data_IF_216200005811
#
_entry.id   IF_216200005811
#
_cell.length_a   1.000
_cell.length_b   1.000
_cell.length_c   1.000
_cell.angle_alpha   90.00
_cell.angle_beta   90.00
_cell.angle_gamma   90.00
#
_symmetry.space_group_name_H-M   'P 1'
#
loop_
_entity.id
_entity.type
_entity.pdbx_description
1 polymer ?
#
# COMPACT_ATOMS: atom_id res chain seq x y z
N UNK A 1 -13.60 20.14 -9.57
CA UNK A 1 -14.07 18.40 -9.63
C UNK A 1 -12.58 17.79 -9.04
N UNK A 2 -11.51 17.74 -8.16
CA UNK A 2 -10.77 17.47 -7.76
C UNK A 2 -10.66 16.63 -6.06
N UNK A 3 -10.00 15.46 -6.98
CA UNK A 3 -10.32 14.24 -6.44
C UNK A 3 -8.58 14.50 -5.65
N UNK A 4 -8.75 14.49 -4.31
CA UNK A 4 -7.46 14.76 -3.45
C UNK A 4 -6.86 13.31 -2.94
N UNK A 5 -5.70 12.99 -3.92
CA UNK A 5 -4.78 12.17 -3.19
C UNK A 5 -3.49 12.91 -2.61
N UNK A 6 -3.66 13.18 -1.61
CA UNK A 6 -2.77 14.32 -0.59
C UNK A 6 -1.12 13.58 -0.85
N UNK A 7 -0.06 13.72 -1.78
CA UNK A 7 1.58 13.79 -1.63
C UNK A 7 2.14 14.83 -0.84
N UNK A 8 2.55 13.83 0.17
CA UNK A 8 2.89 14.93 1.53
C UNK A 8 4.54 14.85 1.03
N UNK A 9 5.29 15.42 0.78
CA UNK A 9 6.83 15.64 0.16
C UNK A 9 7.15 15.82 1.45
N UNK A 10 8.07 14.51 1.99
CA UNK A 10 8.80 14.53 2.99
C UNK A 10 10.07 14.23 2.55
N UNK A 11 10.94 15.07 2.87
CA UNK A 11 12.64 15.01 2.42
C UNK A 11 13.24 13.66 3.33
N UNK A 12 13.86 12.88 3.15
CA UNK A 12 14.72 11.73 3.49
C UNK A 12 15.97 11.80 2.93
N UNK A 13 17.11 12.07 3.77
CA UNK A 13 18.63 12.63 3.12
C UNK A 13 18.58 12.89 1.90
N UNK A 14 17.50 14.02 1.46
CA UNK A 14 17.87 14.96 0.48
C UNK A 14 17.49 14.67 -0.91
N UNK A 15 16.70 13.58 -0.57
CA UNK A 15 15.75 13.12 -1.62
C UNK A 15 14.15 13.05 -2.02
N UNK A 16 13.38 13.55 -2.62
CA UNK A 16 12.18 13.75 -2.50
C UNK A 16 11.84 12.64 -2.53
N UNK A 17 11.42 12.03 -1.40
CA UNK A 17 10.30 10.87 -1.12
C UNK A 17 8.60 11.12 -1.42
N UNK A 18 8.28 10.06 -2.29
CA UNK A 18 6.62 10.07 -2.80
C UNK A 18 6.22 9.61 -1.51
N UNK A 19 5.02 10.07 -0.94
CA UNK A 19 4.67 9.61 0.39
C UNK A 19 3.28 9.46 -0.12
N UNK A 20 2.29 8.29 0.30
CA UNK A 20 1.18 7.59 -0.09
C UNK A 20 0.28 7.10 1.04
N UNK A 21 -0.86 7.68 1.38
CA UNK A 21 -1.85 7.37 2.19
C UNK A 21 -2.39 6.37 2.18
N UNK A 22 -2.13 4.50 2.49
CA UNK A 22 -3.03 3.56 1.64
C UNK A 22 -4.17 3.92 2.42
N UNK A 23 -4.81 4.77 3.55
CA UNK A 23 -6.22 4.89 3.90
C UNK A 23 -7.15 5.38 2.75
N UNK A 24 -6.39 6.54 2.39
CA UNK A 24 -7.36 7.44 1.20
C UNK A 24 -7.29 6.54 -0.24
N UNK A 25 -5.72 5.65 -0.62
CA UNK A 25 -5.92 4.97 -1.56
C UNK A 25 -6.71 3.46 -1.68
N UNK A 26 -7.08 3.14 -0.37
CA UNK A 26 -7.59 2.06 -0.27
C UNK A 26 -9.13 2.28 -0.53
N UNK A 27 -9.64 4.21 -0.35
CA UNK A 27 -11.09 4.49 -0.33
C UNK A 27 -11.37 4.48 1.17
N UNK A 28 -10.76 4.31 1.91
CA UNK A 28 -10.89 4.45 3.57
C UNK A 28 -11.32 5.52 3.63
N UNK A 29 -12.12 6.16 4.83
CA UNK A 29 -12.25 7.68 5.80
C UNK A 29 -10.59 7.91 5.71
N UNK A 30 -10.01 8.83 5.80
CA UNK A 30 -8.54 9.07 6.06
C UNK A 30 -8.75 9.41 7.86
N UNK A 31 -7.92 8.57 8.47
CA UNK A 31 -8.13 8.78 9.86
C UNK A 31 -7.70 10.26 9.97
N UNK A 32 -8.42 10.90 11.48
CA UNK A 32 -7.71 11.95 11.54
C UNK A 32 -6.33 11.91 12.39
N UNK A 33 -5.46 12.88 11.75
CA UNK A 33 -3.95 12.16 11.43
C UNK A 33 -3.72 11.81 13.46
N UNK A 34 -3.48 10.80 13.13
CA UNK A 34 -3.89 10.02 14.68
C UNK A 34 -2.35 9.37 14.87
N UNK A 35 -1.41 9.64 16.63
CA UNK A 35 -0.62 9.34 16.91
C UNK A 35 0.51 7.90 16.59
N UNK A 36 -0.56 7.04 15.85
CA UNK A 36 0.08 5.66 16.13
C UNK A 36 0.60 5.25 14.31
N UNK A 37 0.31 6.33 13.38
CA UNK A 37 0.36 6.39 11.99
C UNK A 37 2.14 5.65 11.80
N UNK A 38 2.45 4.22 10.51
CA UNK A 38 3.95 4.45 10.66
C UNK A 38 4.20 4.47 8.64
N UNK A 39 5.31 4.85 8.67
CA UNK A 39 5.84 5.32 7.35
C UNK A 39 6.50 3.73 7.36
N UNK A 40 6.19 3.60 6.36
CA UNK A 40 6.88 2.18 5.42
C UNK A 40 7.50 2.41 4.36
N UNK A 41 8.60 2.32 4.33
CA UNK A 41 9.54 3.08 2.75
C UNK A 41 9.73 2.09 2.27
N UNK A 42 9.25 1.64 0.61
CA UNK A 42 9.16 0.23 0.16
C UNK A 42 10.50 1.26 -1.42
N UNK A 43 11.30 0.19 -1.99
CA UNK A 43 11.28 0.44 -3.39
C UNK A 43 11.28 -0.47 -4.47
N UNK A 44 11.12 -0.39 -5.17
CA UNK A 44 11.00 -1.26 -6.30
C UNK A 44 11.99 -1.65 -7.22
N UNK A 45 12.03 -3.37 -7.01
CA UNK A 45 13.16 -4.05 -7.75
C UNK A 45 13.27 -3.79 -9.17
N UNK A 46 12.87 -3.63 -9.86
CA UNK A 46 12.58 -2.67 -11.28
C UNK A 46 12.85 -1.54 -11.80
N UNK A 47 12.41 -0.60 -10.57
CA UNK A 47 12.48 0.85 -10.99
C UNK A 47 12.84 1.31 -9.86
N UNK A 48 14.46 2.37 -10.01
CA UNK A 48 14.40 2.89 -9.18
C UNK A 48 13.64 4.46 -8.26
N UNK A 49 12.68 3.74 -7.78
CA UNK A 49 11.85 4.09 -7.43
C UNK A 49 11.50 3.76 -5.70
N UNK A 50 11.79 4.75 -4.86
CA UNK A 50 11.72 4.68 -3.46
C UNK A 50 10.23 6.05 -3.33
N UNK A 51 9.44 5.02 -2.40
CA UNK A 51 8.06 5.61 -1.69
C UNK A 51 8.11 5.36 -0.06
N UNK A 52 7.24 6.39 0.05
CA UNK A 52 7.09 5.78 1.59
C UNK A 52 5.75 5.42 1.76
N UNK A 53 5.04 4.54 1.87
CA UNK A 53 3.60 4.06 2.71
C UNK A 53 3.39 4.81 4.64
N UNK A 54 1.95 5.49 4.07
CA UNK A 54 1.33 5.61 5.62
C UNK A 54 0.23 4.52 5.76
N UNK A 55 0.89 3.69 6.54
CA UNK A 55 0.04 2.79 7.04
C UNK A 55 -0.47 2.87 8.43
N UNK A 56 -1.53 2.45 9.06
CA UNK A 56 -1.99 2.13 11.06
C UNK A 56 -1.07 1.49 11.33
N UNK A 57 -0.84 0.47 11.03
CA UNK A 57 0.38 -0.34 12.21
C UNK A 57 1.48 -1.56 11.44
N UNK A 58 2.34 -1.72 11.91
CA UNK A 58 3.20 -3.01 11.53
C UNK A 58 3.21 -3.47 12.44
N UNK A 59 2.31 -5.10 12.22
CA UNK A 59 2.62 -6.36 13.15
C UNK A 59 3.47 -7.16 13.40
N UNK A 60 4.23 -7.45 12.22
CA UNK A 60 5.33 -8.05 12.04
C UNK A 60 5.64 -8.23 10.65
N UNK A 61 7.14 -9.36 10.73
CA UNK A 61 7.48 -9.89 9.93
C UNK A 61 6.63 -11.47 9.68
N UNK A 62 5.91 -12.29 8.97
CA UNK A 62 5.71 -13.84 9.23
C UNK A 62 6.41 -14.37 7.77
N UNK A 63 7.34 -15.86 7.51
CA UNK A 63 6.96 -16.32 6.28
C UNK A 63 5.83 -16.90 5.83
N UNK A 64 5.41 -17.05 4.65
CA UNK A 64 3.99 -17.80 3.94
C UNK A 64 4.16 -18.69 3.59
N UNK A 65 3.49 -19.45 4.43
CA UNK A 65 3.08 -21.16 3.93
C UNK A 65 2.00 -21.33 3.51
N UNK A 66 1.95 -21.65 2.27
CA UNK A 66 0.37 -22.18 2.16
C UNK A 66 -0.61 -21.41 1.33
N UNK A 67 -0.54 -20.24 0.60
CA UNK A 67 -0.56 -19.11 0.16
C UNK A 67 -1.64 -19.74 -1.17
N UNK A 68 -3.01 -19.46 -1.04
CA UNK A 68 -4.08 -19.89 -1.95
C UNK A 68 -4.10 -18.75 -2.78
N UNK A 69 -4.02 -18.93 -3.64
CA UNK A 69 -4.37 -17.70 -4.88
C UNK A 69 -5.70 -17.49 -5.51
N UNK A 70 -6.71 -17.77 -3.80
CA UNK A 70 -8.04 -17.65 -4.23
C UNK A 70 -8.50 -15.79 -4.24
N UNK A 71 -9.08 -15.29 -5.49
CA UNK A 71 -9.65 -14.14 -5.27
C UNK A 71 -10.56 -13.82 -4.33
N UNK A 72 -10.76 -13.41 -3.40
CA UNK A 72 -11.42 -12.46 -2.63
C UNK A 72 -13.18 -12.08 -3.20
N UNK A 73 -14.10 -13.26 -2.97
CA UNK A 73 -15.44 -12.23 -3.78
C UNK A 73 -16.23 -11.49 -3.18
N UNK A 74 -15.31 -10.99 -1.82
CA UNK A 74 -16.09 -9.95 -1.08
C UNK A 74 -15.20 -9.37 -0.43
N UNK A 75 -15.15 -7.56 -0.55
CA UNK A 75 -14.63 -6.60 0.53
C UNK A 75 -13.45 -6.07 -0.23
N UNK A 76 -13.32 -5.81 -1.60
CA UNK A 76 -12.48 -4.58 -1.63
C UNK A 76 -12.80 -3.43 -2.97
N UNK A 77 -12.31 -2.45 -2.66
CA UNK A 77 -12.88 -1.11 -3.78
C UNK A 77 -12.43 -1.54 -5.23
N UNK A 78 -12.96 -1.84 -6.31
CA UNK A 78 -12.49 -1.60 -7.65
C UNK A 78 -11.30 -1.47 -7.66
N UNK A 79 -10.50 -0.53 -7.08
CA UNK A 79 -9.27 0.33 -7.08
C UNK A 79 -7.72 -0.85 -6.52
N UNK A 80 -8.23 -1.61 -5.55
CA UNK A 80 -7.64 -2.38 -4.93
C UNK A 80 -7.45 -3.93 -5.60
N UNK A 81 -8.27 -4.30 -6.12
CA UNK A 81 -8.06 -5.45 -6.99
C UNK A 81 -6.94 -6.04 -7.74
N UNK A 82 -6.75 -5.07 -8.90
CA UNK A 82 -5.24 -4.96 -9.22
C UNK A 82 -3.93 -5.48 -8.77
N UNK A 83 -3.94 -4.94 -7.46
CA UNK A 83 -2.32 -4.90 -6.62
C UNK A 83 -2.70 -6.26 -5.70
N UNK A 84 -4.12 -7.29 -6.00
CA UNK A 84 -4.29 -8.39 -5.17
C UNK A 84 -3.21 -9.27 -5.59
N UNK A 85 -2.25 -9.80 -5.26
CA UNK A 85 -2.24 -11.28 -5.68
C UNK A 85 -3.16 -12.76 -4.99
N UNK A 86 -3.55 -12.41 -4.12
CA UNK A 86 -4.35 -13.62 -3.59
C UNK A 86 -4.65 -13.39 -1.86
N UNK A 87 -5.07 -14.28 -1.36
CA UNK A 87 -5.39 -14.30 0.49
C UNK A 87 -4.79 -15.53 1.28
N UNK A 88 -3.72 -14.89 1.97
CA UNK A 88 -3.77 -15.93 3.09
C UNK A 88 -4.26 -15.98 3.94
N UNK A 89 -4.71 -16.81 4.62
CA UNK A 89 -5.78 -17.59 5.95
C UNK A 89 -4.75 -17.82 7.07
N UNK A 90 -4.63 -17.17 8.10
CA UNK A 90 -3.91 -17.58 9.26
C UNK A 90 -4.85 -17.25 10.52
N UNK A 91 -4.94 -18.35 10.69
CA UNK A 91 -5.25 -18.45 12.40
C UNK A 91 -7.05 -17.90 12.26
N UNK A 92 -7.83 -18.24 11.14
CA UNK A 92 -9.59 -17.54 10.98
C UNK A 92 -9.30 -15.80 11.23
N UNK A 93 -8.14 -15.21 10.69
CA UNK A 93 -7.70 -14.14 9.79
C UNK A 93 -7.73 -14.20 8.36
N UNK A 94 -7.99 -13.45 7.23
CA UNK A 94 -8.49 -13.46 6.17
C UNK A 94 -7.54 -12.10 5.83
N UNK A 95 -5.89 -12.82 5.08
CA UNK A 95 -4.95 -11.31 4.88
C UNK A 95 -4.86 -11.01 3.74
N UNK A 96 -5.31 -10.05 3.11
CA UNK A 96 -4.84 -9.73 1.58
C UNK A 96 -3.30 -9.64 0.90
N UNK A 97 -3.07 -10.46 0.35
CA UNK A 97 -1.71 -10.69 -0.24
C UNK A 97 -1.56 -9.24 -1.17
N UNK A 98 -0.96 -8.21 -0.57
CA UNK A 98 -0.73 -7.06 -1.53
C UNK A 98 0.48 -7.36 -2.16
N UNK A 99 0.84 -7.05 -4.03
CA UNK A 99 1.57 -6.67 -4.76
C UNK A 99 2.22 -4.98 -5.28
N UNK A 100 3.11 -5.14 -4.02
CA UNK A 100 4.30 -3.97 -3.74
C UNK A 100 4.87 -3.48 -4.92
N UNK A 101 5.15 -4.41 -5.97
CA UNK A 101 6.15 -4.50 -6.85
C UNK A 101 4.75 -3.70 -8.26
N UNK A 102 3.75 -4.16 -8.25
CA UNK A 102 2.96 -4.28 -8.76
C UNK A 102 2.42 -2.82 -9.12
N UNK A 103 2.00 -2.45 -7.76
CA UNK A 103 1.90 -1.18 -7.65
C UNK A 103 2.33 0.02 -7.27
N UNK A 104 4.12 0.00 -7.17
CA UNK A 104 4.86 0.86 -7.28
C UNK A 104 5.07 0.89 -9.28
N UNK A 105 5.12 -0.06 -9.52
CA UNK A 105 5.12 0.42 -11.27
C UNK A 105 3.87 0.90 -12.10
N UNK A 106 2.84 0.70 -11.26
CA UNK A 106 1.13 1.60 -11.29
C UNK A 106 1.12 2.98 -12.31
N UNK A 107 0.62 3.27 -13.64
CA UNK A 107 0.60 4.35 -13.78
C UNK A 107 -0.04 5.01 -12.69
N UNK A 108 -0.63 5.39 -11.72
CA UNK A 108 -1.24 6.20 -10.68
C UNK A 108 -0.21 6.65 -10.15
N UNK A 109 1.29 5.65 -9.69
CA UNK A 109 2.55 6.01 -8.95
C UNK A 109 3.33 6.80 -9.78
N UNK A 110 3.48 6.29 -11.10
CA UNK A 110 4.75 6.87 -12.25
C UNK A 110 4.27 8.27 -12.46
N UNK A 111 3.16 8.72 -12.19
CA UNK A 111 2.11 10.25 -12.48
C UNK A 111 2.75 11.46 -11.58
N UNK A 112 3.87 10.89 -10.46
CA UNK A 112 4.37 11.57 -9.28
C UNK A 112 5.83 11.63 -9.54
N UNK A 113 6.47 11.10 -10.74
CA UNK A 113 7.67 11.67 -11.02
C UNK A 113 7.86 13.06 -11.75
#
# INVERSE_FOLDING_TARGET
>A
MCRSGYVESSIYGGEVLSVIDMRTFLGMAAAPQLESSRLLVVQSAEADLTTALVVDHIIGIAPLTGVRMALPEVLYTDTMVPYIRGIYEQQAQALALFDLERFLLSPELRQFQ
#
